data_IF_535008121553
#
_entry.id   IF_535008121553
#
_cell.length_a   1.000
_cell.length_b   1.000
_cell.length_c   1.000
_cell.angle_alpha   90.00
_cell.angle_beta   90.00
_cell.angle_gamma   90.00
#
_symmetry.space_group_name_H-M   'P 1'
#
loop_
_entity.id
_entity.type
_entity.pdbx_description
1 polymer ?
#
# COMPACT_ATOMS: atom_id res chain seq x y z
N UNK A 1 4.43 8.68 -29.47
CA UNK A 1 3.76 8.16 -28.31
C UNK A 1 5.03 7.47 -27.64
N UNK A 2 5.31 7.72 -26.46
CA UNK A 2 6.12 7.62 -25.38
C UNK A 2 5.70 5.92 -25.06
N UNK A 3 7.32 5.62 -24.93
CA UNK A 3 7.05 3.50 -24.66
C UNK A 3 7.36 3.67 -23.41
N UNK A 4 6.52 3.45 -23.24
CA UNK A 4 5.69 3.05 -21.52
C UNK A 4 6.80 2.08 -20.65
N UNK A 5 6.74 0.65 -21.63
CA UNK A 5 7.43 -0.13 -20.84
C UNK A 5 8.93 -0.02 -20.90
N UNK A 6 9.32 0.89 -21.53
CA UNK A 6 11.10 1.89 -21.53
C UNK A 6 11.14 2.49 -20.28
N UNK A 7 10.42 3.54 -20.49
CA UNK A 7 10.25 4.10 -19.14
C UNK A 7 9.91 3.68 -17.79
N UNK A 8 9.15 2.80 -17.96
CA UNK A 8 8.87 2.03 -16.27
C UNK A 8 9.92 0.92 -16.02
N UNK A 9 10.92 0.47 -16.90
CA UNK A 9 12.19 -0.03 -16.88
C UNK A 9 13.22 0.90 -16.20
N UNK A 10 13.77 1.90 -17.23
CA UNK A 10 14.26 3.00 -16.43
C UNK A 10 14.31 3.37 -15.20
N UNK A 11 12.79 3.66 -15.07
CA UNK A 11 12.07 4.36 -13.39
C UNK A 11 12.52 3.22 -12.43
N UNK A 12 12.61 1.51 -12.64
CA UNK A 12 12.57 0.50 -11.74
C UNK A 12 14.27 0.64 -11.56
N UNK A 13 15.21 0.38 -12.88
CA UNK A 13 16.80 1.02 -12.62
C UNK A 13 17.27 2.49 -11.99
N UNK A 14 16.48 3.45 -11.85
CA UNK A 14 17.25 4.93 -11.34
C UNK A 14 16.74 4.74 -9.85
N UNK A 15 15.61 3.57 -9.44
CA UNK A 15 15.46 3.48 -7.87
C UNK A 15 16.54 2.73 -7.19
N UNK A 16 17.07 2.81 -6.41
CA UNK A 16 18.42 2.35 -5.49
C UNK A 16 17.22 1.85 -3.93
N UNK A 17 17.11 0.33 -3.72
CA UNK A 17 16.75 0.12 -2.84
C UNK A 17 17.69 -0.20 -1.29
N UNK A 18 17.64 -0.12 -0.58
CA UNK A 18 18.95 -0.75 0.53
C UNK A 18 19.21 -2.40 0.04
N UNK A 19 19.88 -3.06 0.82
CA UNK A 19 20.33 -4.16 0.88
C UNK A 19 19.33 -5.35 1.64
N UNK A 20 18.61 -4.45 2.20
CA UNK A 20 17.31 -5.15 3.46
C UNK A 20 16.25 -5.00 2.17
N UNK A 21 15.73 -4.05 1.73
CA UNK A 21 14.63 -3.92 0.95
C UNK A 21 15.00 -5.17 -0.37
N UNK A 22 15.87 -5.08 -1.04
CA UNK A 22 16.64 -6.24 -1.61
C UNK A 22 16.73 -7.25 -1.26
N UNK A 23 16.95 -8.26 0.01
CA UNK A 23 16.26 -9.30 0.60
C UNK A 23 15.36 -9.55 0.82
N UNK A 24 14.50 -8.71 1.43
CA UNK A 24 12.86 -8.75 1.03
C UNK A 24 12.03 -9.33 0.02
N UNK A 25 13.05 -8.80 -1.17
CA UNK A 25 12.40 -8.42 -2.55
C UNK A 25 12.39 -10.09 -2.87
N UNK A 26 13.64 -10.57 -2.96
CA UNK A 26 14.52 -11.86 -3.42
C UNK A 26 13.53 -12.72 -2.25
N UNK A 27 13.44 -12.93 -1.20
CA UNK A 27 12.16 -13.70 -0.75
C UNK A 27 10.97 -13.89 -1.16
N UNK A 28 10.36 -12.72 -1.55
CA UNK A 28 9.27 -12.64 -2.20
C UNK A 28 9.32 -13.16 -3.52
N UNK A 29 9.93 -12.83 -4.44
CA UNK A 29 9.95 -13.82 -5.61
C UNK A 29 10.41 -15.23 -5.15
N UNK A 30 10.99 -15.72 -4.33
CA UNK A 30 11.57 -17.48 -4.26
C UNK A 30 9.99 -17.96 -3.43
N UNK A 31 9.27 -17.03 -2.95
CA UNK A 31 8.00 -18.21 -2.17
C UNK A 31 7.15 -17.71 -3.54
N UNK A 32 7.07 -16.83 -4.66
CA UNK A 32 5.79 -16.89 -5.61
C UNK A 32 5.15 -15.56 -5.29
N UNK A 33 5.75 -15.00 -4.28
CA UNK A 33 4.50 -13.63 -3.79
C UNK A 33 4.62 -12.36 -4.59
N UNK A 34 3.73 -11.89 -5.13
CA UNK A 34 4.16 -10.67 -5.77
C UNK A 34 4.15 -9.31 -4.72
N UNK A 35 5.56 -8.88 -4.80
CA UNK A 35 5.83 -7.52 -3.80
C UNK A 35 5.48 -6.06 -5.20
N UNK A 36 4.98 -5.25 -4.71
CA UNK A 36 4.79 -4.05 -5.27
C UNK A 36 6.32 -3.24 -5.92
N UNK A 37 6.50 -2.93 -7.16
CA UNK A 37 7.58 -2.69 -7.72
C UNK A 37 8.20 -1.36 -7.50
N UNK A 38 9.56 -1.43 -7.05
CA UNK A 38 10.50 -0.72 -6.55
C UNK A 38 10.11 0.64 -6.79
N UNK A 39 9.40 1.46 -7.86
CA UNK A 39 8.71 2.58 -8.44
C UNK A 39 7.95 3.06 -7.16
N UNK A 40 6.63 2.17 -7.09
CA UNK A 40 5.82 2.31 -6.28
C UNK A 40 6.01 2.53 -5.22
N UNK A 41 7.15 1.61 -4.66
CA UNK A 41 6.83 1.18 -2.99
C UNK A 41 7.92 2.29 -2.73
N UNK A 42 8.47 2.81 -3.15
CA UNK A 42 9.56 4.59 -2.97
C UNK A 42 8.66 5.38 -2.86
N UNK A 43 7.72 5.66 -4.18
CA UNK A 43 7.03 6.71 -3.63
C UNK A 43 5.89 6.27 -2.70
N UNK A 44 5.89 5.15 -2.39
CA UNK A 44 4.54 5.10 -1.07
C UNK A 44 5.48 5.77 0.42
N UNK A 45 6.23 4.91 -0.08
CA UNK A 45 7.30 5.40 1.42
C UNK A 45 7.73 6.82 1.51
N UNK A 46 8.36 7.37 -0.06
CA UNK A 46 8.30 9.19 0.33
C UNK A 46 7.52 9.88 0.74
N UNK A 47 5.75 9.42 0.23
CA UNK A 47 4.70 9.89 0.37
C UNK A 47 4.92 10.15 2.22
N UNK A 48 4.73 8.28 2.71
CA UNK A 48 5.01 8.96 4.15
C UNK A 48 5.96 9.62 4.40
N UNK A 49 6.70 9.42 4.51
CA UNK A 49 8.43 10.56 4.77
C UNK A 49 7.71 11.58 4.61
N UNK A 50 7.71 12.64 3.49
CA UNK A 50 7.31 14.00 3.20
C UNK A 50 5.57 14.63 4.22
N UNK A 51 5.08 13.11 4.09
CA UNK A 51 3.89 14.02 5.15
C UNK A 51 4.42 13.77 7.14
N UNK A 52 5.34 13.42 7.42
CA UNK A 52 5.84 13.33 8.67
C UNK A 52 4.77 12.08 9.35
N UNK A 53 4.26 11.24 8.72
CA UNK A 53 3.92 9.74 9.15
C UNK A 53 4.37 9.34 10.74
N UNK A 54 3.67 9.07 11.60
CA UNK A 54 3.96 8.46 12.77
C UNK A 54 3.46 7.37 13.26
N UNK A 55 2.00 7.18 12.39
CA UNK A 55 0.99 6.41 12.78
C UNK A 55 0.72 5.19 11.19
N UNK A 56 1.16 4.41 11.26
CA UNK A 56 0.57 4.20 9.67
C UNK A 56 -0.23 2.34 9.88
N UNK A 57 -1.01 2.31 8.93
CA UNK A 57 -1.87 1.01 8.21
C UNK A 57 -0.94 0.43 7.31
N UNK A 58 -0.42 -0.80 6.79
CA UNK A 58 -0.53 -1.14 6.05
C UNK A 58 -1.63 -2.66 6.03
N UNK A 59 -1.96 -3.03 4.89
CA UNK A 59 -2.98 -4.03 4.34
C UNK A 59 -2.23 -4.93 3.39
N UNK A 60 -2.14 -6.01 3.21
CA UNK A 60 -1.17 -6.74 1.89
C UNK A 60 0.39 -6.88 2.33
N UNK A 61 0.44 -7.49 3.62
CA UNK A 61 1.74 -7.55 3.92
C UNK A 61 3.03 -8.07 3.31
N UNK A 62 2.43 -9.13 2.46
CA UNK A 62 3.37 -10.05 2.06
C UNK A 62 4.45 -10.22 2.97
N UNK A 63 5.71 -10.52 2.46
CA UNK A 63 6.70 -10.85 3.18
C UNK A 63 7.57 -9.71 3.73
N UNK A 64 6.93 -8.50 3.78
CA UNK A 64 7.36 -7.42 4.12
C UNK A 64 8.09 -6.01 3.54
N UNK A 65 7.62 -6.35 1.64
CA UNK A 65 8.98 -5.35 0.87
C UNK A 65 8.32 -3.83 1.26
N UNK A 66 7.32 -3.70 1.13
CA UNK A 66 6.67 -2.39 1.72
C UNK A 66 6.73 -1.89 2.81
N UNK A 67 6.54 -2.54 4.20
CA UNK A 67 6.50 -3.04 5.46
C UNK A 67 7.98 -2.00 5.41
N UNK A 68 9.26 -2.88 4.72
CA UNK A 68 10.43 -2.47 4.70
C UNK A 68 10.48 -1.23 4.65
N UNK A 69 10.18 -0.61 3.28
CA UNK A 69 10.43 0.51 2.55
C UNK A 69 9.83 1.85 3.50
N UNK A 70 8.50 1.98 4.46
CA UNK A 70 7.88 2.32 5.25
C UNK A 70 8.41 2.98 6.42
N UNK A 71 9.13 1.28 6.87
CA UNK A 71 9.99 1.44 7.77
C UNK A 71 11.34 2.34 8.20
N UNK A 72 11.73 2.21 7.05
CA UNK A 72 13.02 2.86 6.87
C UNK A 72 12.93 4.49 6.61
N UNK A 73 12.30 4.69 5.74
CA UNK A 73 11.96 6.38 5.28
C UNK A 73 10.88 7.17 6.56
N UNK A 74 10.35 6.17 7.22
CA UNK A 74 9.85 6.87 8.70
C UNK A 74 9.95 6.24 9.60
N UNK A 75 11.40 6.68 9.96
CA UNK A 75 12.01 5.85 11.56
C UNK A 75 11.76 5.39 13.07
N UNK A 76 10.86 6.82 12.94
CA UNK A 76 9.94 6.58 14.54
C UNK A 76 8.18 6.53 13.79
N UNK A 77 8.02 6.01 13.44
CA UNK A 77 6.09 5.45 12.78
C UNK A 77 6.19 3.98 13.25
N UNK A 78 5.06 4.08 14.37
CA UNK A 78 4.65 3.01 14.82
C UNK A 78 3.70 2.01 13.12
N UNK A 79 4.12 1.14 12.88
CA UNK A 79 3.57 0.21 11.36
C UNK A 79 2.46 -0.74 12.17
N UNK A 80 1.45 -0.83 12.09
CA UNK A 80 1.08 -1.69 12.11
C UNK A 80 0.27 -2.54 10.69
N UNK A 81 0.51 -3.44 10.68
CA UNK A 81 0.84 -4.46 9.25
C UNK A 81 -0.43 -5.57 8.98
N UNK A 82 -0.93 -5.88 8.19
CA UNK A 82 -1.98 -6.57 8.19
C UNK A 82 -2.40 -7.44 7.14
N UNK A 83 -2.05 -8.80 7.67
CA UNK A 83 -2.12 -9.97 6.31
C UNK A 83 -3.00 -10.98 6.71
N UNK A 84 -4.02 -11.37 6.34
CA UNK A 84 -5.23 -13.28 6.37
C UNK A 84 -3.85 -14.21 6.34
N UNK A 85 -2.88 -14.24 5.56
CA UNK A 85 -2.00 -15.37 5.05
C UNK A 85 -1.08 -15.39 6.14
N UNK A 86 -1.32 -16.62 7.05
CA UNK A 86 -0.58 -16.89 8.34
C UNK A 86 1.32 -16.59 7.99
N UNK A 87 1.45 -17.81 6.74
CA UNK A 87 2.65 -18.21 6.52
C UNK A 87 3.47 -16.93 5.56
N UNK A 88 2.72 -16.06 5.10
CA UNK A 88 3.34 -14.50 4.84
C UNK A 88 3.82 -14.13 6.12
N UNK A 89 3.00 -14.18 7.83
CA UNK A 89 3.84 -12.97 9.25
C UNK A 89 4.89 -14.08 9.51
N UNK A 90 4.90 -15.46 9.05
CA UNK A 90 5.31 -16.46 9.81
C UNK A 90 7.34 -16.15 9.04
N UNK A 91 7.02 -16.23 7.79
CA UNK A 91 8.11 -16.01 6.87
C UNK A 91 9.00 -14.20 7.60
N UNK A 92 7.92 -13.84 7.39
CA UNK A 92 8.03 -11.97 7.95
C UNK A 92 8.62 -12.00 8.83
N UNK A 93 8.85 -12.86 10.00
CA UNK A 93 9.49 -12.79 11.51
C UNK A 93 10.29 -13.11 11.36
N UNK A 94 10.56 -14.46 10.62
CA UNK A 94 12.09 -15.04 10.16
C UNK A 94 13.39 -13.88 9.61
N UNK A 95 12.78 -13.36 8.54
CA UNK A 95 13.20 -12.25 7.83
C UNK A 95 13.54 -11.31 8.47
N UNK A 96 12.54 -10.67 9.35
CA UNK A 96 12.88 -9.62 10.60
C UNK A 96 14.12 -9.28 11.40
N UNK A 97 14.15 -10.86 11.82
CA UNK A 97 15.41 -11.23 12.48
C UNK A 97 16.74 -10.99 11.84
N UNK A 98 16.92 -10.77 10.59
CA UNK A 98 17.99 -10.76 9.45
C UNK A 98 18.20 -9.18 9.15
N UNK A 99 17.42 -8.47 9.45
CA UNK A 99 17.29 -6.87 9.01
C UNK A 99 17.86 -6.25 10.15
N UNK A 100 18.02 -4.68 9.63
CA UNK A 100 18.33 -3.51 11.27
C UNK A 100 16.87 -3.12 11.07
N UNK A 101 15.64 -3.22 11.74
CA UNK A 101 14.96 -2.96 11.84
C UNK A 101 14.15 -2.62 13.94
N UNK A 102 14.08 -1.97 14.44
CA UNK A 102 13.38 -1.82 15.79
C UNK A 102 11.71 -2.57 15.51
N UNK A 103 11.83 -3.74 15.83
CA UNK A 103 10.56 -4.77 16.11
C UNK A 103 9.48 -4.04 16.62
N UNK A 104 9.81 -3.33 17.51
CA UNK A 104 8.76 -2.46 18.74
C UNK A 104 7.78 -2.28 18.49
N UNK A 105 8.26 -1.16 17.29
CA UNK A 105 7.91 -0.04 16.47
C UNK A 105 6.54 -0.72 15.30
N UNK A 106 6.80 -2.21 15.20
CA UNK A 106 6.17 -3.22 14.61
C UNK A 106 4.95 -4.09 15.15
N UNK A 107 3.24 -3.93 14.27
CA UNK A 107 2.56 -4.27 14.86
C UNK A 107 1.88 -5.88 13.56
N UNK A 108 2.17 -6.94 13.90
CA UNK A 108 1.60 -7.72 12.87
C UNK A 108 0.73 -8.82 12.97
N UNK A 109 -0.49 -8.21 12.54
CA UNK A 109 -2.20 -8.59 12.54
C UNK A 109 -2.30 -9.94 11.28
N UNK A 110 -2.40 -11.15 11.83
CA UNK A 110 -2.95 -12.35 11.10
C UNK A 110 -4.41 -12.15 11.22
N UNK A 111 -5.24 -11.62 10.17
CA UNK A 111 -6.98 -11.72 10.03
C UNK A 111 -6.81 -10.75 8.98
N UNK A 112 -8.29 -11.15 8.46
CA UNK A 112 -8.91 -9.92 7.25
C UNK A 112 -8.78 -8.79 7.55
N UNK A 113 -8.10 -7.81 6.66
CA UNK A 113 -8.68 -6.58 7.11
C UNK A 113 -9.90 -5.87 7.46
N UNK A 114 -10.78 -6.28 6.44
CA UNK A 114 -11.86 -5.89 6.59
C UNK A 114 -13.08 -6.59 8.13
N UNK A 115 -12.20 -7.66 8.82
CA UNK A 115 -12.73 -7.87 9.98
C UNK A 115 -11.17 -7.07 11.06
N UNK A 116 -10.35 -6.44 11.03
CA UNK A 116 -9.59 -5.74 12.09
C UNK A 116 -10.12 -4.34 11.80
N UNK A 117 -9.87 -3.79 10.76
CA UNK A 117 -9.80 -1.98 10.25
C UNK A 117 -11.17 -1.49 11.13
N UNK A 118 -12.39 -2.19 11.19
CA UNK A 118 -13.39 -1.91 11.90
C UNK A 118 -13.43 -1.39 13.59
N UNK A 119 -12.34 -2.14 13.81
CA UNK A 119 -12.08 -2.23 15.64
C UNK A 119 -11.32 -1.27 16.01
N UNK A 120 -10.03 -1.13 14.67
CA UNK A 120 -9.29 -0.21 15.12
C UNK A 120 -9.70 1.71 15.57
N UNK A 121 -9.03 2.64 16.08
CA UNK A 121 -8.91 3.62 16.79
C UNK A 121 -9.52 5.02 15.51
N UNK A 122 -10.69 5.22 15.22
CA UNK A 122 -11.12 6.57 13.85
C UNK A 122 -9.71 7.81 14.23
N UNK A 123 -9.83 8.43 13.30
CA UNK A 123 -8.92 9.83 13.58
C UNK A 123 -7.37 9.75 14.15
N UNK A 124 -6.96 8.47 13.96
CA UNK A 124 -5.67 7.98 14.80
C UNK A 124 -4.50 7.83 13.53
N UNK A 125 -4.72 7.50 11.99
CA UNK A 125 -3.60 7.49 11.76
C UNK A 125 -3.58 8.34 10.32
N UNK A 126 -1.93 8.20 9.74
CA UNK A 126 -1.39 9.40 9.24
C UNK A 126 -1.33 9.06 8.49
N UNK A 127 -1.41 7.24 7.68
CA UNK A 127 -1.56 7.06 6.19
C UNK A 127 -2.23 5.44 6.58
N UNK A 128 -2.70 5.10 5.55
CA UNK A 128 -3.42 3.54 5.67
C UNK A 128 -2.68 3.38 4.09
N UNK A 129 -2.19 2.47 3.38
CA UNK A 129 -1.88 2.02 2.60
C UNK A 129 -2.32 -0.03 2.02
N UNK A 130 -3.46 0.61 0.98
CA UNK A 130 -4.25 -0.69 0.34
C UNK A 130 -3.29 -1.49 -0.53
N UNK A 131 -2.63 -2.69 -0.02
CA UNK A 131 -2.69 -3.24 -1.62
C UNK A 131 -3.25 -4.98 -1.30
N UNK A 132 -4.24 -4.79 -1.70
CA UNK A 132 -4.94 -6.11 -1.65
C UNK A 132 -5.82 -6.27 -3.07
N UNK A 133 -6.38 -7.54 -3.41
CA UNK A 133 -7.01 -7.19 -4.85
C UNK A 133 -7.99 -6.40 -4.41
N UNK A 134 -8.55 -6.22 -5.84
CA UNK A 134 -9.54 -4.70 -5.93
C UNK A 134 -10.74 -5.08 -4.94
N UNK A 135 -11.74 -6.58 -5.17
CA UNK A 135 -12.61 -6.49 -4.44
C UNK A 135 -12.50 -6.66 -2.89
N UNK A 136 -11.53 -6.96 -2.29
CA UNK A 136 -10.96 -6.29 -0.83
C UNK A 136 -10.67 -5.11 -0.68
N UNK A 137 -9.82 -4.48 -1.33
CA UNK A 137 -9.64 -3.01 -1.24
C UNK A 137 -10.39 -2.05 -1.84
N UNK A 138 -11.87 -2.60 -2.09
CA UNK A 138 -13.17 -1.77 -1.97
C UNK A 138 -13.64 -2.19 -0.49
N UNK A 139 -13.90 -3.16 -0.16
CA UNK A 139 -14.43 -3.63 1.17
C UNK A 139 -13.79 -2.55 2.36
N UNK A 140 -12.44 -2.28 2.53
CA UNK A 140 -11.56 -1.96 3.19
C UNK A 140 -11.40 -0.01 3.21
N UNK A 141 -11.88 0.34 1.91
CA UNK A 141 -11.79 1.44 1.86
C UNK A 141 -12.47 3.12 3.51
N UNK A 142 -14.02 2.64 2.77
CA UNK A 142 -14.38 2.99 3.98
C UNK A 142 -13.75 3.06 5.51
N UNK A 143 -13.62 2.34 6.08
CA UNK A 143 -12.89 2.31 6.97
C UNK A 143 -11.45 2.66 7.13
N UNK A 144 -10.75 2.89 6.09
CA UNK A 144 -9.26 3.47 5.75
C UNK A 144 -9.80 5.02 6.02
N UNK A 145 -10.68 5.72 5.17
CA UNK A 145 -11.23 6.89 5.21
C UNK A 145 -11.12 7.39 6.89
N UNK A 146 -12.32 6.13 7.88
CA UNK A 146 -12.43 6.84 9.34
C UNK A 146 -11.11 6.54 10.12
N UNK A 147 -10.58 5.86 9.75
CA UNK A 147 -9.21 5.69 10.26
C UNK A 147 -8.39 6.49 10.20
N UNK A 148 -8.46 7.50 8.83
CA UNK A 148 -7.34 8.52 8.70
C UNK A 148 -7.84 9.82 9.48
N UNK A 149 -6.66 10.35 9.80
CA UNK A 149 -7.27 11.71 11.08
C UNK A 149 -7.04 12.64 9.99
N UNK A 150 -8.09 13.70 9.70
CA UNK A 150 -7.33 15.12 9.03
C UNK A 150 -6.31 15.36 8.13
N UNK A 151 -6.01 15.09 7.03
CA UNK A 151 -4.89 15.21 6.52
C UNK A 151 -4.20 14.15 6.09
N UNK A 152 -4.42 13.11 6.87
CA UNK A 152 -3.71 11.86 6.54
C UNK A 152 -4.41 11.40 4.99
N UNK A 153 -3.48 10.20 4.59
CA UNK A 153 -3.55 9.69 3.38
C UNK A 153 -3.78 7.94 3.51
N UNK A 154 -4.68 8.13 2.46
CA UNK A 154 -5.19 6.30 1.87
C UNK A 154 -4.83 6.64 0.45
N UNK A 155 -3.40 5.22 0.86
CA UNK A 155 -3.12 4.76 -0.70
C UNK A 155 -3.47 3.44 -1.06
N UNK A 156 -4.04 3.38 -2.27
CA UNK A 156 -5.01 1.87 -3.07
C UNK A 156 -3.40 2.07 -4.27
N UNK A 157 -2.50 0.68 -4.37
CA UNK A 157 -1.91 0.26 -4.63
C UNK A 157 -2.14 -0.80 -5.56
N UNK A 158 -1.74 -0.89 -6.94
CA UNK A 158 -2.20 -1.17 -8.38
C UNK A 158 -3.68 -0.97 -8.85
N UNK A 159 -3.69 0.28 -8.68
CA UNK A 159 -5.00 1.28 -9.13
C UNK A 159 -5.61 1.39 -10.66
N UNK A 160 -4.43 0.33 -11.08
CA UNK A 160 -4.49 0.56 -12.69
C UNK A 160 -5.00 -0.38 -13.25
N UNK A 161 -4.52 -1.48 -12.47
CA UNK A 161 -4.81 -2.94 -13.30
C UNK A 161 -4.12 -3.53 -14.38
N UNK A 162 -2.75 -2.78 -14.30
CA UNK A 162 -1.93 -3.38 -16.01
C UNK A 162 -2.53 -2.34 -17.00
N UNK A 163 -3.52 -1.30 -16.32
CA UNK A 163 -3.49 -0.58 -17.34
C UNK A 163 -5.12 -1.01 -18.00
N UNK A 164 -5.78 -2.27 -17.54
CA UNK A 164 -7.12 -2.61 -17.94
C UNK A 164 -8.14 -1.72 -17.45
N UNK A 165 -8.24 -0.94 -16.03
CA UNK A 165 -9.12 -0.02 -16.12
C UNK A 165 -9.63 0.65 -16.84
N UNK A 166 -8.55 1.08 -17.83
CA UNK A 166 -9.00 2.36 -19.02
C UNK A 166 -9.66 1.41 -20.14
N UNK A 167 -9.63 -0.03 -20.31
CA UNK A 167 -10.26 -0.76 -21.56
C UNK A 167 -11.72 -0.86 -21.16
N UNK A 168 -12.41 -0.80 -21.86
CA UNK A 168 -14.50 -0.36 -21.53
C UNK A 168 -14.54 -1.49 -21.64
N UNK A 169 -14.28 -2.61 -22.84
CA UNK A 169 -14.09 -4.07 -22.89
C UNK A 169 -13.88 -5.33 -22.08
N UNK A 170 -12.80 -4.67 -21.66
CA UNK A 170 -12.60 -5.50 -20.07
C UNK A 170 -13.70 -5.61 -18.88
N UNK A 171 -14.20 -6.92 -18.69
CA UNK A 171 -14.92 -7.40 -17.73
C UNK A 171 -14.54 -7.87 -16.73
N UNK A 172 -13.62 -8.15 -16.20
CA UNK A 172 -13.11 -8.92 -15.55
C UNK A 172 -13.53 -8.53 -14.08
N UNK A 173 -13.51 -9.42 -12.95
CA UNK A 173 -14.22 -9.37 -12.03
C UNK A 173 -13.25 -8.39 -11.27
N UNK A 174 -12.11 -8.31 -10.99
CA UNK A 174 -11.13 -7.78 -10.46
C UNK A 174 -10.91 -6.39 -11.28
N UNK A 175 -11.06 -6.40 -12.51
CA UNK A 175 -10.69 -4.69 -13.13
C UNK A 175 -12.09 -3.94 -12.93
N UNK A 176 -13.42 -4.85 -12.90
CA UNK A 176 -14.32 -4.23 -12.75
C UNK A 176 -14.73 -3.46 -11.05
N UNK A 177 -14.18 -4.01 -10.39
CA UNK A 177 -14.06 -4.18 -8.68
C UNK A 177 -12.98 -2.36 -8.71
N UNK A 178 -11.99 -2.88 -9.16
CA UNK A 178 -10.78 -1.59 -9.53
C UNK A 178 -12.03 -0.34 -9.69
N UNK A 179 -12.46 -0.07 -10.88
CA UNK A 179 -13.19 0.66 -11.23
C UNK A 179 -14.32 1.22 -10.35
N UNK A 180 -14.96 0.55 -9.98
CA UNK A 180 -15.72 0.28 -8.70
C UNK A 180 -14.99 1.57 -7.48
N UNK A 181 -14.03 0.72 -7.04
CA UNK A 181 -13.42 1.25 -5.84
C UNK A 181 -13.22 2.98 -6.49
N UNK A 182 -12.41 2.99 -7.70
CA UNK A 182 -11.72 4.76 -8.03
C UNK A 182 -13.43 5.40 -8.46
N UNK A 183 -14.23 4.96 -8.91
CA UNK A 183 -14.95 5.95 -8.65
C UNK A 183 -15.50 6.04 -7.50
N UNK A 184 -16.03 5.06 -6.10
CA UNK A 184 -16.33 5.58 -4.76
C UNK A 184 -15.17 6.43 -4.15
N UNK A 185 -14.02 6.29 -4.84
CA UNK A 185 -13.33 7.35 -4.28
C UNK A 185 -13.36 8.47 -4.68
N UNK A 186 -13.39 8.95 -6.07
CA UNK A 186 -14.21 9.99 -6.91
C UNK A 186 -15.47 10.58 -6.11
N UNK A 187 -16.13 9.75 -5.66
CA UNK A 187 -17.69 10.57 -5.64
C UNK A 187 -17.45 10.65 -3.82
N UNK A 188 -16.20 10.43 -3.15
CA UNK A 188 -16.63 10.57 -1.88
C UNK A 188 -15.89 12.03 -1.34
N UNK A 189 -17.28 12.60 -0.65
CA UNK A 189 -16.87 14.15 -0.27
C UNK A 189 -16.01 14.26 0.95
N UNK A 190 -15.57 13.73 1.43
CA UNK A 190 -14.39 13.67 2.72
C UNK A 190 -13.28 13.55 2.29
N UNK A 191 -13.12 13.02 1.29
CA UNK A 191 -11.93 13.25 0.51
C UNK A 191 -11.57 14.24 -0.64
N UNK A 192 -10.25 14.62 -0.54
CA UNK A 192 -9.75 15.06 -2.03
C UNK A 192 -8.43 13.62 -2.62
N UNK A 193 -8.85 13.57 -3.68
CA UNK A 193 -8.31 12.52 -4.80
C UNK A 193 -7.38 12.41 -5.64
N UNK A 194 -6.66 11.46 -6.23
CA UNK A 194 -5.62 11.67 -7.42
C UNK A 194 -5.26 10.60 -7.58
N UNK A 195 -5.29 10.16 -9.14
CA UNK A 195 -4.62 8.64 -9.95
C UNK A 195 -3.36 9.26 -10.68
N UNK A 196 -2.37 8.57 -10.00
CA UNK A 196 -1.16 8.46 -10.50
C UNK A 196 -0.57 7.51 -11.21
N UNK A 197 -0.92 7.81 -12.84
CA UNK A 197 -0.88 6.80 -13.90
C UNK A 197 0.84 6.22 -13.96
N UNK A 198 1.34 6.23 -12.76
CA UNK A 198 2.70 5.04 -13.37
C UNK A 198 2.83 3.92 -12.53
N UNK A 199 3.91 3.37 -13.54
CA UNK A 199 3.74 1.63 -12.25
C UNK A 199 2.50 1.01 -12.96
N UNK A 200 2.43 0.59 -11.74
CA UNK A 200 0.97 -0.73 -11.07
C UNK A 200 -0.02 0.29 -10.96
N UNK A 201 0.40 1.56 -10.85
CA UNK A 201 -0.49 2.80 -10.27
C UNK A 201 -0.96 2.92 -9.24
N UNK A 202 -1.12 4.29 -8.59
CA UNK A 202 -2.11 4.69 -7.23
C UNK A 202 -3.23 5.49 -7.33
N UNK A 203 -4.02 4.83 -6.64
CA UNK A 203 -4.87 6.22 -6.10
C UNK A 203 -4.35 6.62 -4.93
N UNK A 204 -4.61 7.77 -4.77
CA UNK A 204 -4.60 8.48 -3.25
C UNK A 204 -5.41 9.54 -3.33
N UNK A 205 -5.77 9.19 -1.53
CA UNK A 205 -6.88 10.23 -1.36
C UNK A 205 -6.29 10.54 0.01
N UNK A 206 -6.81 12.29 0.02
CA UNK A 206 -6.20 12.78 1.30
C UNK A 206 -7.92 13.00 2.36
N UNK A 207 -7.98 12.78 3.40
CA UNK A 207 -8.93 13.41 4.15
C UNK A 207 -9.31 14.77 4.61
N UNK A 208 -10.21 15.33 4.58
CA UNK A 208 -10.45 16.34 4.59
C UNK A 208 -10.72 17.45 6.16
N UNK A 209 -10.20 18.46 6.52
CA UNK A 209 -10.69 18.30 7.83
C UNK A 209 -12.12 18.45 8.57
N UNK A 210 -12.62 17.95 9.19
CA UNK A 210 -14.12 18.35 9.84
C UNK A 210 -14.39 19.50 9.79
N UNK A 211 -15.06 19.89 8.94
CA UNK A 211 -16.18 21.31 8.91
C UNK A 211 -16.66 22.11 10.15
#
# INVERSE_FOLDING_TARGET
MADWELINRFAREYVMDSDDVDYLERASDDQGITSLSSVLGSVISHIAAASNARSIIEVGTGVGVTLMRLAEACPSAHITTIDKELDHHVTLRELLGEVDIDQKRLRLITERAQDVLPKMNEDSYDLVVIDLPADQAEACYDDAVKLCRPGGSILVAGALAGGEVANPANRDDQVSAMRTLLRVIAEDDRVSHSLLPFAEGLAWAVVHPAA
#
